data_IF_897373229683
#
_entry.id   IF_897373229683
#
_cell.length_a   1.000
_cell.length_b   1.000
_cell.length_c   1.000
_cell.angle_alpha   90.00
_cell.angle_beta   90.00
_cell.angle_gamma   90.00
#
_symmetry.space_group_name_H-M   'P 1'
#
loop_
_entity.id
_entity.type
_entity.pdbx_description
1 polymer ?
#
# COMPACT_ATOMS: atom_id res chain seq x y z
N UNK A 1 -17.42 -20.38 -15.99
CA UNK A 1 -16.24 -20.90 -16.38
C UNK A 1 -17.01 -22.68 -15.70
N UNK A 2 -17.01 -23.30 -16.77
CA UNK A 2 -16.89 -24.72 -16.38
C UNK A 2 -15.20 -24.86 -15.22
N UNK A 3 -15.82 -26.35 -14.31
CA UNK A 3 -14.71 -26.36 -13.65
C UNK A 3 -13.83 -27.41 -14.09
N UNK A 4 -13.89 -28.10 -14.98
CA UNK A 4 -13.35 -28.37 -15.83
C UNK A 4 -12.08 -28.19 -16.78
N UNK A 5 -12.79 -26.67 -17.53
CA UNK A 5 -11.85 -25.82 -17.96
C UNK A 5 -10.89 -25.06 -16.88
N UNK A 6 -11.49 -24.75 -15.82
CA UNK A 6 -11.04 -24.15 -14.50
C UNK A 6 -9.69 -25.13 -14.67
N UNK A 7 -9.77 -26.25 -14.66
CA UNK A 7 -8.31 -27.22 -14.24
C UNK A 7 -7.67 -27.21 -15.15
N UNK A 8 -8.24 -27.32 -16.27
CA UNK A 8 -7.07 -27.34 -17.59
C UNK A 8 -6.31 -25.59 -17.25
N UNK A 9 -6.99 -24.74 -17.34
CA UNK A 9 -6.37 -23.49 -17.10
C UNK A 9 -5.12 -23.93 -15.62
N UNK A 10 -5.45 -23.93 -14.63
CA UNK A 10 -4.94 -24.17 -13.58
C UNK A 10 -3.96 -24.83 -13.32
N UNK A 11 -3.87 -26.36 -14.44
CA UNK A 11 -2.85 -26.85 -14.53
C UNK A 11 -1.44 -25.50 -15.34
N UNK A 12 -1.85 -24.66 -15.97
CA UNK A 12 -1.02 -23.81 -16.75
C UNK A 12 -1.04 -22.78 -15.83
N UNK A 13 -1.14 -22.29 -14.45
CA UNK A 13 -0.86 -21.61 -13.47
C UNK A 13 -0.02 -22.29 -12.58
N UNK A 14 0.74 -23.33 -12.81
CA UNK A 14 1.32 -24.16 -11.72
C UNK A 14 0.16 -25.07 -10.63
N UNK A 15 -1.08 -25.05 -10.68
CA UNK A 15 -1.93 -25.98 -9.22
C UNK A 15 -1.74 -27.43 -9.37
N UNK A 16 -1.76 -28.05 -8.68
CA UNK A 16 -1.63 -29.86 -8.67
C UNK A 16 -3.05 -29.87 -8.88
N UNK A 17 -3.53 -31.04 -9.07
CA UNK A 17 -4.50 -32.06 -9.78
C UNK A 17 -5.75 -31.66 -8.38
N UNK A 18 -6.88 -31.04 -8.72
CA UNK A 18 -7.48 -30.68 -7.62
C UNK A 18 -6.99 -29.47 -6.49
N UNK A 19 -6.31 -29.01 -6.50
CA UNK A 19 -5.69 -27.95 -5.61
C UNK A 19 -6.77 -26.45 -6.47
N UNK A 20 -6.94 -26.36 -7.54
CA UNK A 20 -8.22 -25.69 -8.22
C UNK A 20 -9.70 -25.39 -7.44
N UNK A 21 -9.80 -26.70 -7.28
CA UNK A 21 -10.67 -26.80 -6.54
C UNK A 21 -11.10 -26.51 -4.87
N UNK A 22 -10.01 -26.93 -4.55
CA UNK A 22 -9.97 -26.95 -2.82
C UNK A 22 -9.57 -25.09 -2.77
N UNK A 23 -8.34 -24.78 -4.02
CA UNK A 23 -9.04 -22.67 -3.96
C UNK A 23 -10.04 -22.39 -3.57
N UNK A 24 -11.30 -22.82 -4.65
CA UNK A 24 -12.21 -21.93 -5.18
C UNK A 24 -13.44 -22.00 -3.63
N UNK A 25 -13.16 -23.57 -3.45
CA UNK A 25 -13.77 -23.93 -1.92
C UNK A 25 -13.21 -22.87 -0.35
N UNK A 26 -11.87 -22.78 -0.49
CA UNK A 26 -11.21 -21.48 0.35
C UNK A 26 -11.69 -20.15 0.14
N UNK A 27 -12.75 -19.54 -0.75
CA UNK A 27 -13.34 -18.34 -0.55
C UNK A 27 -14.21 -18.56 -1.15
N UNK A 28 -15.77 -18.68 -0.09
CA UNK A 28 -16.47 -19.12 -0.70
C UNK A 28 -17.58 -17.58 -1.13
N UNK A 29 -16.86 -16.92 -0.02
CA UNK A 29 -17.17 -14.67 -0.69
C UNK A 29 -17.08 -14.17 -2.11
N UNK A 30 -15.86 -15.47 -2.26
CA UNK A 30 -14.93 -14.50 -4.01
C UNK A 30 -15.61 -15.13 -4.97
N UNK A 31 -15.88 -16.78 -5.05
CA UNK A 31 -16.31 -17.91 -5.98
C UNK A 31 -17.36 -18.21 -5.39
N UNK A 32 -18.65 -18.30 -6.50
CA UNK A 32 -19.91 -19.19 -6.28
C UNK A 32 -19.70 -20.28 -6.97
N UNK A 33 -19.81 -21.46 -6.53
CA UNK A 33 -20.02 -22.90 -7.82
C UNK A 33 -21.52 -23.30 -7.58
N UNK A 34 -21.87 -23.19 -8.90
CA UNK A 34 -23.53 -23.61 -9.11
C UNK A 34 -23.56 -24.87 -10.26
N UNK A 35 -24.13 -25.71 -10.10
CA UNK A 35 -24.82 -26.90 -11.01
C UNK A 35 -25.52 -25.75 -12.64
N UNK A 36 -24.65 -26.02 -13.96
CA UNK A 36 -25.51 -25.49 -14.75
C UNK A 36 -26.52 -26.36 -15.51
N UNK A 37 -28.00 -25.24 -15.25
CA UNK A 37 -29.44 -25.88 -15.48
C UNK A 37 -29.82 -26.56 -16.74
N UNK A 38 -28.74 -26.58 -17.57
CA UNK A 38 -29.02 -27.57 -18.77
C UNK A 38 -27.95 -28.67 -18.85
N UNK A 39 -26.68 -28.38 -18.59
CA UNK A 39 -25.38 -29.01 -19.06
C UNK A 39 -25.40 -29.71 -17.43
N UNK A 40 -25.87 -29.67 -16.45
CA UNK A 40 -25.81 -30.58 -15.26
C UNK A 40 -24.06 -31.03 -15.23
N UNK A 41 -23.57 -29.75 -15.23
CA UNK A 41 -22.02 -29.82 -15.31
C UNK A 41 -21.62 -28.70 -14.05
N UNK A 42 -20.80 -28.75 -13.12
CA UNK A 42 -20.15 -28.06 -12.50
C UNK A 42 -19.53 -26.37 -13.07
N UNK A 43 -20.32 -25.15 -12.57
CA UNK A 43 -20.26 -24.02 -13.05
C UNK A 43 -19.26 -22.89 -11.96
N UNK A 44 -18.39 -22.58 -12.18
CA UNK A 44 -17.77 -21.43 -11.18
C UNK A 44 -17.58 -19.92 -11.29
N UNK A 45 -18.08 -18.92 -11.19
CA UNK A 45 -18.31 -17.57 -11.25
C UNK A 45 -17.94 -16.90 -10.07
N UNK A 46 -17.18 -15.46 -10.30
CA UNK A 46 -17.58 -14.91 -9.04
C UNK A 46 -18.77 -14.18 -8.53
N UNK A 47 -18.77 -13.94 -7.01
CA UNK A 47 -19.88 -13.71 -6.32
C UNK A 47 -20.04 -11.58 -7.29
N UNK A 48 -21.44 -11.99 -6.46
CA UNK A 48 -22.03 -10.32 -6.94
C UNK A 48 -21.34 -9.13 -6.10
N UNK A 49 -20.39 -9.44 -4.94
CA UNK A 49 -20.16 -8.66 -4.15
C UNK A 49 -18.13 -8.69 -4.57
N UNK A 50 -17.74 -9.72 -5.14
CA UNK A 50 -16.70 -9.89 -5.79
C UNK A 50 -16.56 -8.76 -7.01
N UNK A 51 -17.90 -9.09 -7.74
CA UNK A 51 -17.54 -8.48 -9.22
C UNK A 51 -17.53 -6.84 -8.96
N UNK A 52 -18.91 -5.97 -8.21
CA UNK A 52 -18.88 -5.14 -7.88
C UNK A 52 -17.69 -4.28 -7.40
N UNK A 53 -16.67 -5.31 -6.43
CA UNK A 53 -15.19 -4.81 -5.95
C UNK A 53 -14.75 -4.49 -7.04
N UNK A 54 -14.31 -5.56 -8.09
CA UNK A 54 -13.23 -5.44 -8.88
C UNK A 54 -13.75 -4.42 -9.67
N UNK A 55 -15.30 -4.16 -9.79
CA UNK A 55 -15.86 -2.82 -10.72
C UNK A 55 -15.33 -1.16 -10.11
N UNK A 56 -15.20 -1.01 -9.22
CA UNK A 56 -15.16 -0.12 -8.41
C UNK A 56 -13.59 -0.19 -8.20
N UNK A 57 -12.65 -1.17 -8.14
CA UNK A 57 -11.58 -0.67 -7.95
C UNK A 57 -10.74 0.08 -9.73
N UNK A 58 -11.92 -0.69 -10.89
CA UNK A 58 -10.96 -0.61 -11.74
C UNK A 58 -11.45 1.15 -11.96
N UNK A 59 -12.64 1.58 -11.68
CA UNK A 59 -13.53 2.85 -11.88
C UNK A 59 -12.39 4.04 -10.96
N UNK A 60 -11.85 3.50 -10.34
CA UNK A 60 -11.05 4.80 -9.18
C UNK A 60 -9.42 4.00 -10.06
N UNK A 61 -9.44 3.70 -10.84
CA UNK A 61 -7.98 3.77 -11.73
C UNK A 61 -8.42 4.54 -12.48
N UNK A 62 -9.52 4.14 -13.38
CA UNK A 62 -9.64 5.18 -14.33
C UNK A 62 -9.36 6.92 -13.88
N UNK A 63 -10.53 7.20 -13.28
CA UNK A 63 -10.81 8.31 -12.12
C UNK A 63 -9.01 8.81 -11.59
N UNK A 64 -8.04 8.33 -11.23
CA UNK A 64 -6.84 8.62 -10.78
C UNK A 64 -6.07 8.92 -12.07
N UNK A 65 -6.48 8.42 -13.22
CA UNK A 65 -5.40 9.03 -14.51
C UNK A 65 -4.66 10.48 -14.58
N UNK A 66 -5.54 11.31 -14.32
CA UNK A 66 -4.94 12.43 -14.04
C UNK A 66 -3.85 12.96 -13.11
N UNK A 67 -3.87 12.35 -11.77
CA UNK A 67 -2.80 11.74 -10.98
C UNK A 67 -2.08 11.31 -11.28
N UNK A 68 -2.28 10.12 -12.08
CA UNK A 68 -0.89 9.09 -12.94
C UNK A 68 -0.07 9.69 -13.26
N UNK A 69 -0.44 10.71 -14.65
CA UNK A 69 0.12 11.72 -15.23
C UNK A 69 1.46 12.52 -14.76
N UNK A 70 0.39 13.42 -13.57
CA UNK A 70 0.94 14.38 -12.99
C UNK A 70 2.21 13.32 -11.66
N UNK A 71 1.99 12.30 -11.42
CA UNK A 71 3.58 11.40 -10.41
C UNK A 71 4.25 10.80 -11.84
N UNK A 72 3.74 10.72 -12.68
CA UNK A 72 4.97 10.46 -14.02
C UNK A 72 5.62 11.52 -13.90
N UNK A 73 4.89 12.55 -14.75
CA UNK A 73 5.42 13.88 -14.69
C UNK A 73 6.78 14.07 -13.92
N UNK A 74 6.36 14.07 -12.13
CA UNK A 74 6.92 14.42 -11.28
C UNK A 74 8.27 13.49 -10.96
N UNK A 75 7.95 12.12 -11.38
CA UNK A 75 8.72 10.85 -11.43
C UNK A 75 10.06 11.43 -12.32
N UNK A 76 9.67 11.61 -13.66
CA UNK A 76 10.63 12.06 -14.68
C UNK A 76 11.28 13.48 -14.51
N UNK A 77 10.79 14.20 -13.42
CA UNK A 77 11.61 15.64 -13.54
C UNK A 77 12.67 15.17 -12.36
N UNK A 78 12.73 13.72 -11.48
CA UNK A 78 13.82 13.12 -10.82
C UNK A 78 14.91 12.37 -11.48
N UNK A 79 14.45 12.52 -12.88
CA UNK A 79 15.46 11.59 -13.93
C UNK A 79 16.62 12.90 -13.87
N UNK A 80 17.72 12.67 -14.23
CA UNK A 80 18.95 13.19 -14.75
C UNK A 80 18.92 14.24 -15.69
N UNK A 81 18.30 13.29 -16.63
CA UNK A 81 18.14 13.62 -18.38
C UNK A 81 16.35 13.32 -18.30
N UNK A 82 15.49 13.71 -17.61
CA UNK A 82 14.45 13.66 -17.62
C UNK A 82 13.89 13.03 -18.85
N UNK A 83 14.53 11.59 -18.37
CA UNK A 83 14.41 10.11 -19.36
C UNK A 83 14.07 9.06 -18.38
N UNK A 84 13.08 8.14 -18.58
CA UNK A 84 12.83 6.76 -17.95
C UNK A 84 12.57 6.01 -19.06
N UNK A 85 13.61 4.84 -18.77
CA UNK A 85 13.35 3.49 -19.86
C UNK A 85 11.48 3.30 -19.53
N UNK A 86 10.95 2.75 -20.23
CA UNK A 86 9.45 2.52 -20.09
C UNK A 86 9.25 1.09 -19.30
N UNK A 87 10.18 -0.01 -20.29
CA UNK A 87 9.91 -1.05 -19.13
C UNK A 87 10.19 -1.17 -17.57
N UNK A 88 10.91 -0.24 -17.29
CA UNK A 88 11.66 -0.06 -15.46
C UNK A 88 9.58 0.51 -15.12
N UNK A 89 9.21 1.33 -15.95
CA UNK A 89 7.62 2.06 -15.47
C UNK A 89 6.63 1.07 -15.22
N UNK A 90 7.11 -0.13 -16.08
CA UNK A 90 6.20 -1.18 -16.47
C UNK A 90 6.14 -2.13 -15.69
N UNK A 91 7.09 -2.31 -14.80
CA UNK A 91 7.58 -3.23 -13.62
C UNK A 91 6.84 -2.86 -12.52
N UNK A 92 6.64 -1.50 -12.38
CA UNK A 92 5.99 -0.95 -11.36
C UNK A 92 4.76 0.00 -11.60
N UNK A 93 4.37 -0.69 -12.57
CA UNK A 93 2.85 0.36 -13.13
C UNK A 93 1.92 -0.07 -11.92
N UNK A 94 1.36 -0.92 -11.26
CA UNK A 94 0.44 -0.98 -10.95
C UNK A 94 0.76 -0.37 -9.43
N UNK A 95 2.25 0.09 -9.13
CA UNK A 95 2.27 0.94 -7.28
C UNK A 95 2.29 2.07 -7.81
N UNK A 96 2.79 2.75 -8.98
CA UNK A 96 2.12 4.00 -9.62
C UNK A 96 0.86 4.33 -10.13
N UNK A 97 -0.24 3.32 -9.52
CA UNK A 97 -1.59 3.28 -10.10
C UNK A 97 -2.02 3.57 -11.82
N UNK A 98 -1.15 2.82 -12.42
CA UNK A 98 -1.28 2.98 -14.16
C UNK A 98 -1.90 2.00 -14.38
N UNK A 99 -2.86 2.19 -15.40
CA UNK A 99 -3.71 0.92 -16.05
C UNK A 99 -2.67 0.51 -16.93
N UNK A 100 -3.52 -0.41 -17.51
CA UNK A 100 -2.76 -1.95 -18.47
C UNK A 100 -2.41 -1.12 -19.42
N UNK A 101 -2.91 -0.25 -20.26
CA UNK A 101 -2.93 0.83 -21.37
C UNK A 101 -1.88 1.80 -21.51
N UNK A 102 -1.32 2.01 -20.17
CA UNK A 102 -0.74 3.69 -19.90
C UNK A 102 0.07 3.97 -20.65
N UNK A 103 1.03 3.08 -21.73
CA UNK A 103 1.17 4.07 -22.60
C UNK A 103 0.59 4.62 -23.96
N UNK A 104 -0.67 4.07 -23.81
CA UNK A 104 -1.82 5.04 -24.87
C UNK A 104 -2.17 6.15 -23.52
N UNK A 105 -2.85 5.62 -22.28
CA UNK A 105 -3.77 6.34 -21.74
C UNK A 105 -3.16 7.78 -21.48
N UNK A 106 -1.81 7.69 -20.90
CA UNK A 106 -0.86 8.55 -20.04
C UNK A 106 -0.04 8.42 -20.51
N UNK A 107 0.84 8.47 -21.60
CA UNK A 107 1.90 9.03 -22.16
C UNK A 107 1.38 9.33 -23.84
N UNK A 108 0.78 8.68 -24.22
CA UNK A 108 0.55 9.14 -25.96
C UNK A 108 -0.55 10.38 -25.66
N UNK A 109 -1.48 9.86 -25.17
CA UNK A 109 -2.67 10.97 -24.82
C UNK A 109 -2.00 12.21 -24.00
N UNK A 110 -0.71 12.68 -23.53
CA UNK A 110 -0.24 13.82 -23.01
C UNK A 110 0.99 14.09 -23.79
N UNK A 111 0.88 14.25 -25.25
CA UNK A 111 1.85 14.70 -26.13
C UNK A 111 3.01 15.97 -25.71
N UNK A 112 1.94 16.94 -24.87
CA UNK A 112 2.68 18.05 -24.47
C UNK A 112 3.79 18.25 -23.55
N UNK A 113 3.34 17.08 -22.46
CA UNK A 113 4.42 16.23 -21.24
C UNK A 113 5.27 15.54 -21.78
N UNK A 114 5.05 14.37 -22.28
CA UNK A 114 5.60 13.55 -22.71
C UNK A 114 6.07 13.04 -24.18
N UNK A 115 7.31 12.54 -24.51
CA UNK A 115 7.55 12.19 -25.58
C UNK A 115 8.11 10.74 -25.31
N UNK A 116 7.31 9.91 -26.24
CA UNK A 116 7.74 8.59 -26.01
C UNK A 116 9.15 8.33 -27.61
N UNK A 117 9.72 7.73 -27.15
CA UNK A 117 11.22 7.13 -28.26
C UNK A 117 11.46 5.84 -28.14
N UNK A 118 12.13 5.09 -29.31
CA UNK A 118 12.88 4.45 -29.48
C UNK A 118 14.56 4.60 -29.20
N UNK A 119 15.38 3.77 -28.84
CA UNK A 119 16.76 3.95 -28.53
C UNK A 119 17.50 3.53 -29.82
N UNK A 120 18.22 4.43 -30.42
CA UNK A 120 18.78 3.95 -32.19
C UNK A 120 19.36 2.54 -32.01
N UNK A 121 20.02 2.52 -30.44
CA UNK A 121 21.25 1.22 -30.42
C UNK A 121 20.51 -0.11 -30.37
N UNK A 122 19.13 -0.31 -28.79
CA UNK A 122 18.67 -0.63 -28.38
C UNK A 122 17.60 -1.60 -28.73
N UNK A 123 16.82 -0.43 -29.51
CA UNK A 123 15.53 -0.91 -29.64
C UNK A 123 14.93 -0.10 -28.58
N UNK A 124 15.39 -0.19 -27.49
CA UNK A 124 14.75 0.18 -26.24
C UNK A 124 13.86 1.33 -25.91
N UNK A 125 12.45 1.44 -25.21
CA UNK A 125 11.78 2.59 -25.61
C UNK A 125 12.11 3.20 -23.95
N UNK A 126 11.64 4.43 -24.68
CA UNK A 126 12.55 5.77 -23.77
C UNK A 126 10.92 6.68 -23.56
N UNK A 127 10.49 6.91 -22.74
CA UNK A 127 9.63 8.26 -21.82
C UNK A 127 10.76 9.47 -21.83
N UNK A 128 10.60 10.52 -22.23
CA UNK A 128 11.21 11.76 -21.96
C UNK A 128 10.04 12.66 -21.47
N UNK A 129 10.54 13.48 -20.81
CA UNK A 129 9.47 14.96 -20.05
C UNK A 129 10.27 15.54 -21.59
N UNK A 130 8.48 16.55 -21.72
CA UNK A 130 9.49 17.42 -23.21
C UNK A 130 9.45 18.57 -22.28
N UNK A 131 8.68 19.11 -20.97
CA UNK A 131 9.58 20.38 -20.39
C UNK A 131 8.58 20.41 -18.92
N UNK A 132 10.12 20.59 -18.44
CA UNK A 132 9.85 20.93 -16.74
C UNK A 132 8.68 22.06 -16.33
N UNK A 133 8.12 21.31 -15.32
CA UNK A 133 7.60 22.30 -14.63
C UNK A 133 8.36 22.80 -12.99
N UNK A 134 8.88 23.82 -13.05
CA UNK A 134 9.22 24.45 -11.79
C UNK A 134 8.24 24.40 -10.54
N UNK A 135 7.11 24.44 -10.90
CA UNK A 135 5.88 24.61 -10.00
C UNK A 135 5.84 23.23 -9.22
N UNK A 136 6.12 22.37 -9.85
CA UNK A 136 6.29 20.65 -9.31
C UNK A 136 7.16 20.24 -8.65
N UNK A 137 8.70 20.78 -9.04
CA UNK A 137 9.77 20.90 -8.29
C UNK A 137 9.54 20.63 -6.57
N UNK A 138 8.36 21.08 -5.99
CA UNK A 138 8.52 21.00 -4.92
C UNK A 138 8.26 19.13 -3.85
N UNK A 139 8.84 18.92 -3.19
CA UNK A 139 9.01 17.50 -2.66
C UNK A 139 8.08 17.62 -1.50
N UNK A 140 7.62 16.20 -1.63
CA UNK A 140 6.78 15.67 -0.34
C UNK A 140 7.08 15.68 0.87
N UNK A 141 8.34 15.64 1.36
CA UNK A 141 8.97 16.47 2.49
C UNK A 141 8.55 17.31 2.73
N UNK A 142 8.96 18.59 1.48
CA UNK A 142 9.05 20.13 1.93
C UNK A 142 7.50 20.30 2.20
N UNK A 143 5.97 19.58 1.77
CA UNK A 143 5.28 19.78 1.93
C UNK A 143 4.91 19.57 3.55
N UNK A 144 5.18 18.63 4.16
CA UNK A 144 5.07 17.81 4.90
C UNK A 144 5.87 18.95 6.31
N UNK A 145 7.11 19.48 5.69
CA UNK A 145 7.73 20.42 6.89
C UNK A 145 7.05 21.47 6.99
N UNK A 146 6.27 21.92 5.43
CA UNK A 146 5.47 23.23 6.06
C UNK A 146 4.40 22.96 6.70
N UNK A 147 3.72 21.55 6.93
CA UNK A 147 2.29 21.36 7.54
C UNK A 147 3.13 21.71 9.31
N UNK A 148 4.02 20.46 9.31
CA UNK A 148 4.55 20.36 10.82
C UNK A 148 4.77 22.08 11.31
N UNK A 149 5.45 22.88 10.31
CA UNK A 149 6.12 24.31 10.95
C UNK A 149 4.69 24.91 11.21
N UNK A 150 3.80 25.00 10.81
CA UNK A 150 2.64 26.06 10.32
C UNK A 150 1.50 25.25 11.74
N UNK A 151 1.11 23.69 11.90
CA UNK A 151 0.85 23.41 13.07
C UNK A 151 1.37 23.29 14.26
N UNK A 152 2.67 23.23 14.73
CA UNK A 152 3.66 22.81 15.94
C UNK A 152 4.03 24.10 15.95
N UNK A 153 4.31 25.19 15.09
CA UNK A 153 4.72 26.00 15.65
C UNK A 153 6.46 26.11 16.04
N UNK A 154 7.07 25.00 15.40
CA UNK A 154 8.34 24.85 15.80
C UNK A 154 9.14 25.92 14.80
N UNK A 155 10.73 26.21 15.05
CA UNK A 155 11.76 27.05 14.84
C UNK A 155 11.99 26.55 13.06
N UNK A 156 12.08 27.81 12.11
CA UNK A 156 12.12 27.46 10.93
C UNK A 156 13.29 26.67 10.83
N UNK A 157 14.60 27.00 11.20
CA UNK A 157 15.69 26.82 11.05
C UNK A 157 15.83 24.75 11.01
N UNK A 158 15.42 24.30 12.46
CA UNK A 158 15.19 22.83 13.11
C UNK A 158 14.23 22.17 11.74
N UNK A 159 13.11 23.28 11.16
CA UNK A 159 12.69 22.21 9.87
C UNK A 159 13.59 22.11 8.87
N UNK A 160 13.90 23.13 8.09
CA UNK A 160 14.25 23.46 7.17
C UNK A 160 14.71 22.51 5.96
N UNK A 161 15.66 21.10 6.90
CA UNK A 161 15.99 20.43 6.37
C UNK A 161 15.87 18.80 6.80
N UNK A 162 14.43 18.91 7.93
CA UNK A 162 14.42 18.08 8.69
C UNK A 162 13.46 16.58 7.82
N UNK A 163 13.66 15.51 8.16
CA UNK A 163 12.92 14.15 7.69
C UNK A 163 11.74 13.94 8.97
N UNK A 164 10.66 13.79 8.82
CA UNK A 164 10.01 12.72 10.37
C UNK A 164 10.35 11.86 10.45
N UNK A 165 10.86 11.23 11.20
CA UNK A 165 11.34 10.36 11.86
C UNK A 165 10.82 9.49 12.86
N UNK A 166 10.33 8.60 12.96
CA UNK A 166 9.37 7.26 13.68
C UNK A 166 10.16 6.22 13.95
N UNK A 167 10.99 6.50 14.68
CA UNK A 167 11.23 4.57 14.92
C UNK A 167 10.56 3.98 15.81
N UNK A 168 10.62 2.79 15.62
CA UNK A 168 9.47 1.46 16.10
C UNK A 168 9.44 1.43 17.38
N UNK A 169 8.79 0.80 18.08
CA UNK A 169 8.42 0.68 19.60
C UNK A 169 9.61 0.00 20.19
N UNK A 170 10.33 0.39 21.26
CA UNK A 170 11.14 -0.30 22.00
C UNK A 170 12.34 -0.03 21.11
N UNK A 171 13.03 0.78 19.94
CA UNK A 171 14.18 1.38 19.98
C UNK A 171 14.50 2.24 20.84
N UNK A 172 15.93 1.27 21.39
CA UNK A 172 17.06 2.36 22.07
C UNK A 172 17.76 3.24 21.45
N UNK A 173 17.33 4.54 21.81
CA UNK A 173 17.79 5.54 20.90
C UNK A 173 19.07 5.67 22.01
N UNK A 174 20.24 5.35 21.96
CA UNK A 174 21.60 5.69 22.79
C UNK A 174 21.85 7.47 22.52
N UNK A 175 22.95 8.12 23.34
CA UNK A 175 22.72 9.50 23.23
C UNK A 175 24.08 9.82 22.04
N UNK A 176 24.63 9.01 22.04
CA UNK A 176 25.47 9.42 20.33
C UNK A 176 24.61 9.23 19.43
N UNK A 177 24.01 8.31 19.08
CA UNK A 177 23.02 7.96 18.03
C UNK A 177 22.22 9.86 17.85
N UNK A 178 21.20 9.97 18.91
CA UNK A 178 20.58 10.89 18.98
C UNK A 178 21.26 12.20 18.53
N UNK A 179 22.62 12.04 19.11
CA UNK A 179 23.26 13.81 18.68
C UNK A 179 23.30 13.80 16.97
N UNK A 180 23.81 12.11 16.37
CA UNK A 180 24.16 12.36 15.50
C UNK A 180 22.64 12.38 14.17
N UNK A 181 22.08 11.69 15.14
CA UNK A 181 20.40 12.20 14.01
C UNK A 181 20.39 13.85 13.89
N UNK A 182 20.50 14.27 15.46
CA UNK A 182 19.91 15.75 15.67
C UNK A 182 21.11 16.92 14.06
N UNK A 183 22.60 16.26 14.68
CA UNK A 183 23.29 16.91 13.35
C UNK A 183 22.87 16.48 11.55
N UNK A 184 22.49 15.36 11.69
CA UNK A 184 21.99 15.06 10.65
C UNK A 184 20.76 15.80 10.12
N UNK A 185 19.83 16.11 10.56
CA UNK A 185 18.87 16.68 10.31
C UNK A 185 19.02 18.07 9.95
N UNK A 186 19.48 19.21 10.50
CA UNK A 186 20.47 19.93 10.12
C UNK A 186 20.91 20.18 8.65
N UNK A 187 21.71 18.95 8.12
CA UNK A 187 22.61 19.38 7.38
C UNK A 187 21.59 19.55 6.10
N UNK A 188 22.08 20.83 5.02
CA UNK A 188 21.66 21.41 4.22
C UNK A 188 22.20 19.82 2.99
N UNK A 189 20.70 20.08 1.83
CA UNK A 189 20.93 19.27 1.03
C UNK A 189 20.22 19.86 -0.41
N UNK A 190 20.92 19.70 -1.50
CA UNK A 190 20.52 20.01 -2.77
C UNK A 190 18.74 19.12 -3.16
N UNK A 191 17.95 19.74 -3.25
CA UNK A 191 16.39 19.32 -3.82
C UNK A 191 16.78 18.51 -4.87
N UNK A 192 15.82 16.95 -4.54
CA UNK A 192 15.50 16.04 -5.72
C UNK A 192 15.46 16.36 -7.20
N UNK A 193 15.16 17.49 -7.45
CA UNK A 193 14.59 18.62 -8.67
C UNK A 193 15.41 19.27 -9.17
N UNK A 194 16.32 19.45 -8.45
CA UNK A 194 17.66 20.65 -8.74
C UNK A 194 18.50 19.51 -9.31
N UNK A 195 19.25 20.35 -10.58
CA UNK A 195 20.25 19.93 -11.25
C UNK A 195 21.38 20.06 -10.41
N UNK A 196 22.21 19.10 -10.65
CA UNK A 196 23.62 18.95 -9.61
C UNK A 196 24.87 18.54 -10.47
N UNK A 197 24.16 18.41 -11.77
CA UNK A 197 25.73 18.22 -12.13
C UNK A 197 26.91 19.02 -12.44
N UNK A 198 26.85 20.27 -12.50
CA UNK A 198 27.74 21.80 -12.68
C UNK A 198 28.29 21.73 -11.30
N UNK A 199 27.82 21.17 -10.05
CA UNK A 199 28.58 21.36 -8.34
C UNK A 199 29.95 20.14 -8.50
N UNK A 200 31.19 21.12 -7.59
CA UNK A 200 32.34 19.80 -7.15
C UNK A 200 31.61 18.58 -6.20
N UNK A 201 31.28 17.67 -6.51
CA UNK A 201 30.98 16.73 -5.76
C UNK A 201 32.10 15.83 -4.98
N UNK A 202 33.78 16.41 -4.93
CA UNK A 202 34.70 15.74 -4.63
C UNK A 202 34.44 15.99 -2.99
N UNK A 203 34.23 17.08 -2.45
CA UNK A 203 34.60 17.25 -1.18
C UNK A 203 33.38 16.33 0.11
N UNK A 204 34.43 15.99 1.10
CA UNK A 204 33.27 15.05 1.93
C UNK A 204 32.33 15.86 2.20
N UNK A 205 32.09 17.06 2.38
CA UNK A 205 30.84 17.73 3.02
C UNK A 205 29.89 17.84 1.57
N UNK A 206 30.23 17.74 0.53
CA UNK A 206 29.49 18.00 -0.99
C UNK A 206 28.84 16.41 -0.90
N UNK A 207 29.37 15.04 -0.58
CA UNK A 207 29.39 14.00 -0.89
C UNK A 207 28.21 13.36 0.50
N UNK A 208 28.23 13.88 2.07
CA UNK A 208 27.31 14.52 2.97
C UNK A 208 26.02 14.93 2.60
N UNK A 209 25.92 15.58 1.84
CA UNK A 209 24.81 16.51 0.78
C UNK A 209 24.13 15.65 0.03
N UNK A 210 24.89 14.85 -0.81
CA UNK A 210 24.73 14.00 -1.71
C UNK A 210 23.90 12.42 -1.54
N UNK A 211 24.26 12.23 -0.33
CA UNK A 211 23.48 10.79 0.83
C UNK A 211 22.53 11.49 1.22
N UNK A 212 22.12 12.70 1.53
CA UNK A 212 21.14 12.90 2.41
C UNK A 212 20.11 13.47 1.02
N UNK A 213 20.72 13.61 0.03
CA UNK A 213 19.74 14.09 -1.42
C UNK A 213 19.21 12.89 -1.54
N UNK A 214 20.36 11.46 -2.10
CA UNK A 214 19.18 10.12 -1.83
C UNK A 214 18.61 9.67 -1.50
N UNK A 215 18.76 10.02 0.25
CA UNK A 215 17.20 9.80 1.01
C UNK A 215 15.95 10.59 0.43
N UNK A 216 16.38 11.67 0.25
CA UNK A 216 14.87 12.53 -0.23
C UNK A 216 14.14 11.76 -1.82
N UNK A 217 15.16 11.50 -2.59
CA UNK A 217 14.95 11.22 -3.51
C UNK A 217 14.37 9.61 -3.52
N UNK A 218 14.48 8.98 -3.09
CA UNK A 218 14.22 7.53 -2.77
C UNK A 218 12.50 7.71 -1.76
N UNK A 219 12.75 8.85 -0.87
CA UNK A 219 11.22 9.60 -0.16
C UNK A 219 10.06 9.97 -1.27
N UNK A 220 10.87 10.91 -2.24
CA UNK A 220 9.62 10.90 -3.01
C UNK A 220 9.79 9.71 -4.02
N UNK A 221 10.20 9.39 -4.40
CA UNK A 221 9.55 7.89 -5.30
C UNK A 221 8.46 6.87 -4.19
N UNK A 222 8.81 6.94 -3.46
CA UNK A 222 7.61 6.36 -2.49
C UNK A 222 6.60 6.91 -2.40
N UNK A 223 6.61 8.56 -1.99
CA UNK A 223 6.11 9.69 -1.97
C UNK A 223 4.71 9.59 -3.05
N UNK A 224 5.64 9.09 -4.48
CA UNK A 224 4.65 9.11 -5.95
C UNK A 224 4.35 8.13 -6.27
N UNK A 225 4.44 6.66 -4.78
CA UNK A 225 3.60 5.06 -5.29
C UNK A 225 2.02 5.74 -4.73
N UNK A 226 1.16 4.80 -4.81
CA UNK A 226 -0.05 4.95 -4.88
C UNK A 226 -0.29 4.45 -3.10
N UNK A 227 0.92 3.42 -2.46
CA UNK A 227 0.60 2.87 -1.16
C UNK A 227 1.93 3.57 -0.67
N UNK A 228 2.43 4.50 -0.78
CA UNK A 228 3.62 5.30 0.02
C UNK A 228 4.52 3.67 -0.23
N UNK A 229 4.75 2.78 -0.95
CA UNK A 229 5.63 1.70 -1.15
C UNK A 229 6.27 1.29 -1.62
N UNK A 230 7.33 0.18 -1.98
CA UNK A 230 8.00 0.05 -3.05
C UNK A 230 9.24 -0.98 -3.17
N UNK A 231 9.26 -2.03 -3.66
CA UNK A 231 10.45 -3.16 -3.48
C UNK A 231 11.63 -2.60 -4.11
N UNK A 232 12.21 -3.11 -3.50
CA UNK A 232 14.12 -2.95 -3.56
C UNK A 232 14.70 -2.92 -4.79
N UNK A 233 14.30 -4.28 -5.73
CA UNK A 233 14.43 -4.31 -6.89
C UNK A 233 13.52 -3.35 -7.54
N UNK A 234 12.57 -3.37 -7.42
CA UNK A 234 11.80 -1.97 -7.94
C UNK A 234 12.23 -0.50 -8.45
N UNK A 235 12.90 -0.13 -7.09
CA UNK A 235 13.87 1.09 -6.92
C UNK A 235 15.57 1.50 -7.67
N UNK A 236 15.63 -0.35 -7.52
CA UNK A 236 17.25 -0.66 -8.23
C UNK A 236 16.89 -0.42 -10.19
N UNK A 237 15.82 -0.69 -10.29
CA UNK A 237 15.74 -0.40 -11.74
C UNK A 237 16.46 1.39 -12.40
N UNK A 238 16.01 1.64 -10.98
CA UNK A 238 15.80 3.65 -11.60
C UNK A 238 16.97 3.91 -10.55
N UNK A 239 18.19 3.19 -10.08
CA UNK A 239 19.12 3.78 -9.71
C UNK A 239 19.69 4.68 -10.69
N UNK A 240 20.34 4.14 -11.84
CA UNK A 240 21.63 4.60 -12.50
C UNK A 240 20.38 6.45 -12.84
N UNK A 241 19.37 6.40 -13.41
CA UNK A 241 18.55 7.44 -13.99
C UNK A 241 18.47 8.36 -13.20
N UNK A 242 18.82 8.01 -11.50
CA UNK A 242 18.09 8.89 -10.56
C UNK A 242 19.74 9.00 -9.23
N UNK A 243 20.91 8.27 -9.65
CA UNK A 243 22.11 8.32 -9.18
C UNK A 243 21.95 8.02 -7.59
N UNK A 244 21.08 6.81 -7.22
CA UNK A 244 20.73 6.43 -5.85
C UNK A 244 21.88 5.53 -5.58
N UNK A 245 22.58 5.22 -4.59
CA UNK A 245 23.54 4.56 -4.24
C UNK A 245 23.48 2.88 -4.61
N UNK A 246 24.39 2.31 -4.54
CA UNK A 246 24.51 1.02 -5.11
C UNK A 246 24.42 0.17 -4.17
N UNK A 247 24.53 0.37 -3.09
CA UNK A 247 24.76 -0.84 -1.83
C UNK A 247 22.77 -0.16 -1.02
N UNK A 248 22.00 0.02 -2.01
CA UNK A 248 20.66 0.37 -1.93
C UNK A 248 19.97 -0.23 -0.39
N UNK A 249 19.96 -1.21 0.06
CA UNK A 249 19.93 -2.23 1.71
C UNK A 249 20.51 -1.26 2.44
N UNK A 250 21.86 -1.55 2.15
CA UNK A 250 22.87 -1.01 3.53
C UNK A 250 22.64 0.55 3.82
N UNK A 251 22.07 1.42 2.68
CA UNK A 251 21.75 2.51 2.65
C UNK A 251 20.43 3.08 3.47
N UNK A 252 19.49 2.54 3.24
CA UNK A 252 18.02 2.23 3.65
C UNK A 252 18.52 2.06 4.66
N UNK A 253 19.04 0.61 5.77
CA UNK A 253 19.28 0.49 7.17
C UNK A 253 19.74 1.34 7.81
N UNK A 254 20.75 2.38 7.60
CA UNK A 254 21.22 3.28 7.92
C UNK A 254 19.67 4.83 8.45
N UNK A 255 18.86 4.69 7.85
CA UNK A 255 17.64 5.67 7.63
C UNK A 255 16.20 4.82 8.36
N UNK A 256 16.61 4.07 9.29
CA UNK A 256 15.41 3.38 9.88
C UNK A 256 14.29 3.62 10.43
N UNK A 257 14.47 5.56 11.01
CA UNK A 257 13.64 6.14 11.44
C UNK A 257 12.52 6.55 10.35
N UNK A 258 12.73 6.86 9.16
CA UNK A 258 12.38 7.26 7.86
C UNK A 258 11.22 6.24 7.16
N UNK A 259 12.54 5.08 6.95
CA UNK A 259 11.75 4.01 5.88
C UNK A 259 11.93 2.67 7.07
N UNK A 260 10.80 1.73 6.59
CA UNK A 260 10.61 0.72 7.18
C UNK A 260 10.88 -0.34 6.31
N UNK A 261 11.39 -1.34 6.25
CA UNK A 261 11.67 -2.75 5.19
C UNK A 261 11.62 -4.14 5.88
N UNK A 262 10.25 -4.03 4.88
CA UNK A 262 9.59 -6.05 5.39
C UNK A 262 10.22 -6.55 4.53
N UNK A 263 10.84 -7.92 5.24
CA UNK A 263 11.34 -9.03 4.75
C UNK A 263 10.42 -10.25 4.27
N UNK A 264 8.93 -9.51 4.21
CA UNK A 264 7.56 -10.93 4.84
C UNK A 264 7.13 -10.76 3.25
N UNK A 265 7.56 -11.31 2.16
CA UNK A 265 7.61 -11.52 0.44
C UNK A 265 8.17 -12.52 0.08
N UNK A 266 7.57 -13.29 -0.35
CA UNK A 266 8.68 -14.71 -1.54
C UNK A 266 9.78 -15.36 -0.52
N UNK A 267 9.37 -15.84 0.97
CA UNK A 267 10.43 -16.66 1.65
C UNK A 267 11.35 -15.45 1.95
N UNK A 268 11.46 -13.83 2.16
CA UNK A 268 12.61 -13.26 2.75
C UNK A 268 13.15 -12.56 1.44
N UNK A 269 12.91 -12.80 0.55
CA UNK A 269 13.54 -12.94 -0.87
C UNK A 269 13.35 -11.28 -1.57
N UNK A 270 12.01 -10.86 -1.37
CA UNK A 270 11.18 -9.70 -1.60
C UNK A 270 11.64 -8.45 -0.27
N UNK A 271 12.13 -7.54 -0.66
CA UNK A 271 11.82 -6.35 0.15
C UNK A 271 11.40 -5.29 0.09
N UNK A 272 10.16 -4.85 0.90
CA UNK A 272 9.16 -4.13 0.54
C UNK A 272 9.76 -2.69 1.36
N UNK A 273 9.98 -1.54 0.80
CA UNK A 273 10.42 -0.15 1.78
C UNK A 273 8.71 0.78 1.66
N UNK A 274 8.35 1.09 3.16
CA UNK A 274 7.53 1.64 3.46
C UNK A 274 7.89 2.80 3.98
N UNK A 275 7.67 3.89 3.07
CA UNK A 275 7.45 5.49 4.11
C UNK A 275 6.98 5.48 5.42
N UNK A 276 7.62 5.53 6.68
CA UNK A 276 6.50 5.34 8.14
C UNK A 276 5.92 6.42 8.27
N UNK A 277 6.32 7.39 7.96
CA UNK A 277 5.37 9.01 8.13
C UNK A 277 4.13 8.67 7.08
N UNK A 278 3.85 8.31 6.03
CA UNK A 278 2.65 8.22 5.66
C UNK A 278 1.69 6.94 6.13
N UNK A 279 2.38 6.08 7.59
CA UNK A 279 1.26 5.15 7.87
C UNK A 279 1.09 5.35 9.52
N UNK A 280 -0.43 4.99 9.70
CA UNK A 280 -0.44 5.76 11.06
C UNK A 280 -1.72 4.05 11.40
N UNK A 281 -1.45 3.16 12.10
CA UNK A 281 -1.87 2.09 12.76
C UNK A 281 -2.39 0.81 11.97
N UNK A 282 -1.16 0.90 10.85
CA UNK A 282 -1.10 -0.04 9.32
C UNK A 282 -2.07 0.59 8.22
N UNK A 283 -2.49 1.98 8.21
CA UNK A 283 -3.10 2.11 7.32
C UNK A 283 -2.71 3.36 6.88
N UNK A 284 -2.82 3.86 5.38
CA UNK A 284 -2.05 5.17 5.13
C UNK A 284 -3.15 6.34 5.83
N UNK A 285 -2.26 7.25 6.14
CA UNK A 285 -2.57 8.81 6.80
C UNK A 285 -3.34 9.60 6.01
N UNK A 286 -2.86 9.74 4.52
CA UNK A 286 -3.68 10.31 3.31
C UNK A 286 -4.20 8.93 2.14
N UNK A 287 -5.52 9.02 2.72
CA UNK A 287 -5.97 7.47 1.66
C UNK A 287 -6.01 8.35 0.28
N UNK A 288 -5.82 7.07 -1.04
CA UNK A 288 -6.44 7.60 -2.24
C UNK A 288 -7.68 6.57 -2.93
N UNK A 289 -8.54 6.82 -3.42
CA UNK A 289 -9.67 6.14 -3.62
C UNK A 289 -8.99 5.17 -4.41
N UNK A 290 -8.32 4.57 -5.09
CA UNK A 290 -7.57 3.42 -5.50
C UNK A 290 -7.15 2.83 -4.29
N UNK A 291 -6.49 3.14 -3.30
CA UNK A 291 -5.98 2.35 -2.08
C UNK A 291 -7.31 1.84 -1.36
N UNK A 292 -7.87 2.61 -1.22
CA UNK A 292 -9.40 2.49 -0.57
C UNK A 292 -9.80 0.69 -1.22
N UNK A 293 -10.29 1.65 -2.44
CA UNK A 293 -10.37 -0.04 -3.16
C UNK A 293 -9.97 -0.98 -3.23
N UNK A 294 -8.37 -1.43 -3.50
CA UNK A 294 -7.88 -2.49 -3.00
C UNK A 294 -7.57 -2.99 -1.72
N UNK A 295 -7.90 -2.17 -0.94
CA UNK A 295 -7.70 -2.12 0.51
C UNK A 295 -8.74 -3.35 0.39
N UNK A 296 -10.31 -2.40 0.10
CA UNK A 296 -11.82 -3.70 0.06
C UNK A 296 -11.43 -4.67 -0.06
N UNK A 297 -10.88 -4.97 -1.50
CA UNK A 297 -10.45 -6.03 -2.01
C UNK A 297 -9.72 -6.85 -1.30
N UNK A 298 -8.53 -6.35 -0.78
CA UNK A 298 -7.89 -7.45 -0.14
C UNK A 298 -8.70 -7.87 1.17
N UNK A 299 -9.62 -6.95 2.14
CA UNK A 299 -10.61 -7.54 2.98
C UNK A 299 -11.20 -8.36 3.04
N UNK A 300 -11.94 -8.29 1.46
CA UNK A 300 -12.92 -9.60 0.96
C UNK A 300 -12.17 -10.80 0.64
N UNK A 301 -10.97 -10.56 0.02
CA UNK A 301 -9.65 -12.02 -0.08
C UNK A 301 -9.39 -12.18 1.61
N UNK A 302 -9.50 -11.72 2.57
CA UNK A 302 -8.97 -11.73 3.81
C UNK A 302 -9.93 -12.29 4.56
N UNK A 303 -11.04 -12.29 4.16
CA UNK A 303 -12.49 -13.25 5.04
C UNK A 303 -12.31 -14.24 5.26
N UNK A 304 -12.20 -15.34 6.41
CA UNK A 304 -12.27 -16.09 6.96
C UNK A 304 -13.40 -16.92 6.31
N UNK A 305 -13.23 -18.27 5.91
CA UNK A 305 -14.41 -18.98 5.11
C UNK A 305 -15.68 -18.94 6.49
N UNK A 306 -15.52 -18.97 7.66
CA UNK A 306 -16.07 -19.23 8.83
C UNK A 306 -17.12 -18.05 8.70
N UNK A 307 -16.68 -16.66 8.76
CA UNK A 307 -17.36 -15.77 8.88
C UNK A 307 -17.73 -15.16 7.36
N UNK A 308 -17.78 -15.92 5.82
CA UNK A 308 -18.38 -15.60 4.93
C UNK A 308 -19.34 -16.69 5.39
N UNK A 309 -19.62 -17.90 5.47
CA UNK A 309 -20.55 -19.17 5.60
C UNK A 309 -21.88 -17.87 6.42
N UNK A 310 -21.21 -17.49 7.70
CA UNK A 310 -22.34 -16.67 8.75
C UNK A 310 -23.20 -15.45 7.59
N UNK A 311 -22.34 -15.17 7.09
CA UNK A 311 -22.89 -13.77 5.82
C UNK A 311 -24.03 -14.05 5.19
N UNK A 312 -23.56 -15.33 4.33
CA UNK A 312 -24.29 -16.47 3.63
C UNK A 312 -25.38 -16.84 3.68
N UNK A 313 -25.35 -17.40 5.30
CA UNK A 313 -26.27 -18.01 5.98
C UNK A 313 -27.42 -16.42 6.47
N UNK A 314 -26.99 -15.32 6.92
CA UNK A 314 -28.01 -14.21 7.09
C UNK A 314 -28.30 -13.83 5.81
N UNK A 315 -27.89 -13.70 4.81
CA UNK A 315 -28.11 -13.57 3.49
C UNK A 315 -28.99 -14.70 3.03
N UNK A 316 -29.07 -15.46 3.03
CA UNK A 316 -30.45 -16.73 2.74
C UNK A 316 -31.44 -16.31 3.59
N UNK A 317 -31.19 -15.85 4.96
CA UNK A 317 -32.36 -15.78 6.11
C UNK A 317 -33.11 -14.80 5.90
N UNK A 318 -32.87 -13.51 4.81
CA UNK A 318 -33.23 -12.29 4.62
C UNK A 318 -33.96 -12.58 2.64
N UNK A 319 -33.43 -13.50 2.09
CA UNK A 319 -34.07 -14.02 1.00
C UNK A 319 -35.05 -14.87 1.24
N UNK A 320 -35.02 -16.00 1.78
CA UNK A 320 -35.79 -16.65 2.50
C UNK A 320 -37.41 -16.05 2.63
N UNK A 321 -36.92 -14.84 3.67
CA UNK A 321 -37.43 -14.37 4.42
C UNK A 321 -38.19 -13.24 3.25
N UNK A 322 -37.88 -12.75 2.34
CA UNK A 322 -38.59 -11.78 1.10
C UNK A 322 -39.52 -12.84 -0.18
N UNK A 323 -39.02 -14.06 0.16
CA UNK A 323 -39.69 -15.31 -0.48
C UNK A 323 -41.15 -15.77 0.03
N UNK A 324 -40.93 -15.88 1.56
CA UNK A 324 -42.32 -16.25 2.12
C UNK A 324 -43.41 -14.72 2.23
N UNK A 325 -42.44 -13.91 2.17
CA UNK A 325 -43.31 -12.58 2.39
C UNK A 325 -44.48 -12.33 0.93
N UNK A 326 -43.38 -12.77 -0.29
CA UNK A 326 -43.95 -12.67 -1.41
C UNK A 326 -44.60 -13.86 -1.38
N UNK A 327 -44.93 -14.95 -1.09
CA UNK A 327 -45.76 -16.07 -1.01
C UNK A 327 -47.03 -16.22 -0.15
N UNK A 328 -46.83 -15.23 0.89
CA UNK A 328 -47.84 -14.94 1.52
C UNK A 328 -49.03 -14.23 1.16
N UNK A 329 -47.74 -12.46 0.63
CA UNK A 329 -49.08 -11.75 -0.31
C UNK A 329 -49.59 -12.70 -1.21
N UNK A 330 -49.34 -13.67 -2.22
CA UNK A 330 -49.76 -14.62 -3.03
C UNK A 330 -51.18 -14.97 -2.44
N UNK A 331 -50.62 -15.61 -1.34
CA UNK A 331 -51.96 -16.70 -0.55
C UNK A 331 -53.18 -15.60 -0.11
N UNK A 332 -52.37 -15.05 0.07
CA UNK A 332 -53.53 -13.42 0.75
C UNK A 332 -54.56 -13.30 -0.70
N UNK A 333 -54.13 -12.86 -1.76
CA UNK A 333 -54.85 -12.32 -2.87
C UNK A 333 -55.67 -13.72 -3.65
N UNK A 334 -55.42 -14.99 -3.01
CA UNK A 334 -55.94 -15.82 -3.47
C UNK A 334 -57.60 -16.20 -2.86
N UNK A 335 -57.33 -16.27 -1.36
CA UNK A 335 -57.59 -16.00 -0.43
C UNK A 335 -59.25 -15.05 -0.16
N UNK A 336 -58.78 -14.01 -0.73
CA UNK A 336 -60.16 -13.08 -0.50
C UNK A 336 -60.58 -12.45 -1.40
N UNK A 337 -61.19 -13.53 -2.88
CA UNK A 337 -61.55 -13.60 -3.86
C UNK A 337 -63.31 -14.06 -3.47
N UNK A 338 -63.63 -14.88 -2.32
CA UNK A 338 -65.04 -15.29 -2.43
C UNK A 338 -65.24 -14.99 -0.91
N UNK A 339 -65.93 -13.90 -0.44
CA UNK A 339 -66.92 -14.11 0.31
C UNK A 339 -67.34 -12.16 0.67
N UNK A 340 -68.25 -11.71 0.74
CA UNK A 340 -69.52 -10.74 0.84
C UNK A 340 -69.89 -9.60 0.62
N UNK A 341 -70.70 -9.64 -0.86
CA UNK A 341 -71.45 -8.71 -1.31
C UNK A 341 -73.02 -8.30 0.38
N UNK A 342 -73.22 -7.02 -0.07
CA UNK A 342 -74.16 -6.53 1.12
C UNK A 342 -73.86 -5.39 2.06
N UNK A 343 -73.61 -4.33 2.34
CA UNK A 343 -74.62 -3.22 1.81
C UNK A 343 -75.44 -3.39 3.67
N UNK A 344 -75.08 -1.63 3.84
CA UNK A 344 -76.09 -1.17 5.14
C UNK A 344 -75.46 0.30 5.65
N UNK A 345 -75.38 1.26 5.16
CA UNK A 345 -75.54 2.15 5.66
C UNK A 345 -75.40 2.85 7.19
N UNK A 346 -74.83 4.06 7.12
CA UNK A 346 -75.16 5.16 8.33
C UNK A 346 -74.88 5.87 9.33
N UNK A 347 -74.00 7.14 9.11
CA UNK A 347 -74.26 7.67 10.25
C UNK A 347 -72.91 8.10 11.65
N UNK A 348 -72.50 9.66 11.11
CA UNK A 348 -71.87 10.77 12.01
C UNK A 348 -71.54 10.47 13.79
N UNK A 349 -71.09 10.62 14.40
CA UNK A 349 -70.32 12.23 14.69
C UNK A 349 -69.48 11.86 15.62
N UNK A 350 -68.16 12.59 15.30
CA UNK A 350 -67.72 13.54 16.43
C UNK A 350 -67.36 13.89 17.48
N UNK A 351 -65.60 14.65 17.93
CA UNK A 351 -65.23 15.04 19.24
C UNK A 351 -65.09 14.03 20.35
N UNK A 352 -64.04 13.68 21.17
CA UNK A 352 -62.96 15.26 21.84
C UNK A 352 -62.34 14.57 23.41
N UNK A 353 -61.37 14.44 23.26
CA UNK A 353 -61.18 14.58 25.16
C UNK A 353 -60.09 13.20 25.73
N UNK A 354 -58.97 13.46 25.92
CA UNK A 354 -57.95 14.38 26.91
C UNK A 354 -57.82 13.50 28.19
N UNK A 355 -56.98 13.42 28.23
CA UNK A 355 -56.03 13.17 30.04
C UNK A 355 -55.87 12.16 30.73
N UNK A 356 -55.04 11.49 31.37
CA UNK A 356 -54.62 10.91 32.57
C UNK A 356 -53.53 10.22 32.44
N UNK A 357 -52.21 10.50 32.61
CA UNK A 357 -51.77 10.65 33.75
C UNK A 357 -51.68 9.32 34.95
N UNK A 358 -50.35 8.51 34.61
CA UNK A 358 -49.55 7.92 36.12
C UNK A 358 -48.44 7.44 35.91
N UNK A 359 -47.37 7.54 37.08
CA UNK A 359 -46.39 7.90 37.62
C UNK A 359 -45.48 6.74 37.54
N UNK A 360 -43.97 6.98 38.11
CA UNK A 360 -42.94 5.98 38.54
C UNK A 360 -42.03 5.22 37.98
N UNK A 361 -40.70 5.10 37.91
CA UNK A 361 -39.95 6.05 39.06
C UNK A 361 -38.69 5.55 38.93
N UNK A 362 -37.57 6.19 39.39
CA UNK A 362 -36.17 6.54 39.40
C UNK A 362 -35.23 5.11 39.58
N UNK A 363 -34.14 5.35 39.25
CA UNK A 363 -32.71 5.76 39.67
C UNK A 363 -31.68 5.26 39.01
N UNK A 364 -30.60 6.16 38.40
CA UNK A 364 -29.38 5.96 37.75
C UNK A 364 -28.46 5.64 38.82
N UNK A 365 -26.75 5.02 39.03
CA UNK A 365 -25.85 5.89 39.47
C UNK A 365 -25.18 5.09 38.75
N UNK A 366 -23.79 5.69 37.88
CA UNK A 366 -23.04 4.94 37.38
C UNK A 366 -21.67 4.96 38.11
N UNK A 367 -20.13 4.10 38.04
CA UNK A 367 -19.34 4.14 38.50
C UNK A 367 -18.09 4.35 37.46
N UNK A 368 -17.12 5.00 37.87
CA UNK A 368 -15.88 4.63 37.24
C UNK A 368 -14.80 4.31 37.66
N UNK A 369 -13.65 3.07 37.47
CA UNK A 369 -12.71 2.27 38.11
C UNK A 369 -11.73 2.89 36.92
N UNK A 370 -10.42 3.12 38.14
CA UNK A 370 -9.08 3.17 37.46
C UNK A 370 -8.61 2.12 37.87
N UNK A 371 -7.52 1.70 36.95
CA UNK A 371 -6.09 0.37 37.55
C UNK A 371 -4.79 1.54 37.25
N UNK A 372 -4.33 1.77 38.54
CA UNK A 372 -3.11 1.63 38.61
C UNK A 372 -2.67 0.05 38.77
N UNK A 373 -1.46 -0.06 38.13
CA UNK A 373 -0.48 -1.26 39.06
C UNK A 373 0.84 -1.25 39.27
N UNK A 374 1.36 -1.37 40.60
CA UNK A 374 2.94 -1.24 41.30
C UNK A 374 3.91 -2.21 40.95
N UNK A 375 4.67 -1.71 40.87
CA UNK A 375 6.26 -2.54 40.70
C UNK A 375 6.27 -3.57 41.73
N UNK A 376 7.18 -4.22 41.71
CA UNK A 376 7.80 -5.05 42.22
C UNK A 376 9.61 -5.60 42.07
N UNK A 377 10.22 -5.63 42.86
CA UNK A 377 11.67 -5.94 42.85
C UNK A 377 12.02 -6.74 43.35
N UNK A 378 12.85 -7.90 42.58
CA UNK A 378 13.26 -8.81 43.19
C UNK A 378 15.04 -8.45 42.20
N UNK A 379 15.65 -8.14 43.21
CA UNK A 379 17.16 -8.24 43.16
C UNK A 379 18.17 -9.99 42.58
N UNK A 380 19.03 -10.65 41.86
CA UNK A 380 19.52 -11.49 42.10
C UNK A 380 21.48 -11.05 41.07
N UNK A 381 22.31 -11.02 41.99
CA UNK A 381 23.67 -10.82 42.10
C UNK A 381 24.08 -11.95 41.41
N UNK A 382 24.91 -11.88 40.86
CA UNK A 382 25.34 -13.09 40.43
C UNK A 382 26.48 -12.59 39.37
N UNK A 383 27.89 -12.55 39.39
CA UNK A 383 29.03 -12.83 39.43
C UNK A 383 29.69 -12.68 37.71
N UNK A 384 30.77 -11.66 37.37
CA UNK A 384 32.09 -11.62 36.37
C UNK A 384 32.26 -13.50 36.29
N UNK A 385 33.02 -13.23 34.73
CA UNK A 385 34.22 -13.95 34.55
C UNK A 385 34.07 -13.09 33.02
N UNK A 386 35.36 -12.55 32.82
CA UNK A 386 35.95 -12.48 31.58
C UNK A 386 36.98 -13.57 31.14
N UNK A 387 37.04 -13.52 30.25
CA UNK A 387 38.02 -13.92 29.77
C UNK A 387 38.28 -13.62 28.59
N UNK A 388 39.38 -12.80 27.98
CA UNK A 388 40.07 -12.34 27.12
C UNK A 388 41.21 -13.44 26.57
N UNK A 389 41.10 -13.47 25.65
CA UNK A 389 42.33 -14.26 24.50
C UNK A 389 42.86 -13.30 22.92
N UNK A 390 43.52 -12.40 23.39
CA UNK A 390 44.49 -11.80 22.17
C UNK A 390 44.99 -13.25 21.78
N UNK A 391 45.21 -13.56 20.16
CA UNK A 391 46.68 -13.88 20.03
C UNK A 391 46.76 -13.44 18.56
N UNK A 392 47.63 -12.83 18.24
CA UNK A 392 48.72 -11.87 17.02
C UNK A 392 49.09 -13.25 15.93
N UNK A 393 49.75 -12.78 14.90
CA UNK A 393 50.60 -13.34 14.20
C UNK A 393 51.33 -14.54 13.50
N UNK A 394 51.07 -14.58 12.43
CA UNK A 394 52.22 -16.10 11.61
C UNK A 394 51.68 -15.90 10.05
N UNK A 395 52.68 -15.11 9.54
CA UNK A 395 53.11 -14.74 7.94
C UNK A 395 53.39 -16.46 7.60
N UNK A 396 52.89 -16.49 6.17
CA UNK A 396 53.70 -17.32 5.28
C UNK A 396 53.24 -17.11 4.03
N UNK A 397 54.12 -16.41 3.59
CA UNK A 397 54.22 -16.42 1.34
C UNK A 397 54.69 -17.80 0.90
N UNK A 398 53.60 -17.78 0.29
CA UNK A 398 53.63 -18.48 -1.11
C UNK A 398 53.24 -17.96 -2.53
N UNK A 399 53.55 -16.93 -3.21
CA UNK A 399 53.39 -16.80 -4.37
C UNK A 399 54.29 -17.69 -5.54
N UNK A 400 53.32 -18.58 -6.23
CA UNK A 400 53.63 -19.15 -7.34
C UNK A 400 52.81 -18.99 -8.69
N UNK A 401 53.29 -17.68 -9.36
CA UNK A 401 52.91 -17.46 -10.63
C UNK A 401 53.71 -17.96 -11.46
N UNK A 402 52.85 -19.14 -11.89
CA UNK A 402 53.86 -19.91 -13.02
C UNK A 402 53.44 -19.44 -14.52
N UNK A 403 54.42 -17.86 -14.85
CA UNK A 403 54.54 -18.36 -15.98
C UNK A 403 55.36 -18.10 -17.13
N UNK A 404 55.54 -18.35 -18.27
CA UNK A 404 56.25 -18.24 -19.57
C UNK A 404 56.98 -19.65 -20.40
N UNK A 405 56.10 -20.20 -21.45
CA UNK A 405 56.80 -20.95 -22.38
C UNK A 405 56.50 -19.75 -23.54
N UNK A 406 56.95 -19.21 -24.16
CA UNK A 406 57.23 -18.70 -25.40
C UNK A 406 57.98 -17.79 -25.67
N UNK A 407 58.90 -18.29 -26.92
CA UNK A 407 60.06 -17.43 -27.71
C UNK A 407 61.09 -16.18 -27.69
N UNK A 408 62.35 -17.28 -27.89
CA UNK A 408 63.52 -16.56 -28.62
C UNK A 408 64.32 -15.80 -27.56
#
# INVERSE_FOLDING_TARGET
>A
MSITRLDAIARRLGFKQFEAGAFLLKFPHVFEIFEHPVQRILYCRLTRKAVMQIQQEKQALEEQIPDAVMRIRKFLMLSNNGRVRLEHIRIARIDFGLPEDFEYSVILKNPDIFRLFDAKDTRNKYIELVEKDPSLGVCAIERLREKEYRERGIDAENIRFSFIVNFPPGFKIGKYFKIAVWKWQRLPYWSPYEDVSGYDLRSFEAQKRMEKRGVAMIHEILSLTVEKKLTLERIAHFRMAMDLPKKLKDFLLQHQGIFYISTRGNHGKLHTIFLREAYKKGDLVEPNDLYLARRKLSELILLSPRKANIDRELGSFRRDKDEDERKRIRRDYVENSCEGFMVGDKLETNEGGENGVDSDSCVGVGSEGDEQDVSDVESDAGSHSSDSSTESEGNNDAEDIHISKRRI
#
